data_IF_965411800213
#
_entry.id   IF_965411800213
#
_cell.length_a   1.000
_cell.length_b   1.000
_cell.length_c   1.000
_cell.angle_alpha   90.00
_cell.angle_beta   90.00
_cell.angle_gamma   90.00
#
_symmetry.space_group_name_H-M   'P 1'
#
loop_
_entity.id
_entity.type
_entity.pdbx_description
1 polymer ?
#
# COMPACT_ATOMS: atom_id res chain seq x y z
N UNK A 1 -22.70 -7.93 -14.02
CA UNK A 1 -22.17 -7.34 -15.11
C UNK A 1 -20.46 -7.23 -14.80
N UNK A 2 -20.10 -6.82 -13.53
CA UNK A 2 -18.99 -7.00 -13.21
C UNK A 2 -18.20 -8.40 -13.42
N UNK A 3 -18.44 -9.43 -13.19
CA UNK A 3 -18.29 -10.71 -13.77
C UNK A 3 -17.62 -10.74 -15.20
N UNK A 4 -18.52 -10.15 -15.86
CA UNK A 4 -18.60 -10.74 -17.23
C UNK A 4 -17.41 -9.43 -17.62
N UNK A 5 -17.10 -8.14 -16.89
CA UNK A 5 -16.22 -7.39 -17.55
C UNK A 5 -14.59 -8.16 -16.70
N UNK A 6 -14.23 -8.32 -15.52
CA UNK A 6 -13.33 -9.30 -14.68
C UNK A 6 -13.22 -10.40 -16.11
N UNK A 7 -14.04 -11.13 -16.49
CA UNK A 7 -13.34 -12.36 -17.53
C UNK A 7 -13.07 -11.75 -18.68
N UNK A 8 -13.53 -10.60 -19.16
CA UNK A 8 -13.55 -10.05 -20.86
C UNK A 8 -11.60 -9.66 -20.41
N UNK A 9 -11.53 -8.78 -19.44
CA UNK A 9 -9.94 -8.51 -19.09
C UNK A 9 -9.04 -9.14 -18.96
N UNK A 10 -9.77 -10.52 -18.23
CA UNK A 10 -8.09 -11.92 -17.87
C UNK A 10 -8.55 -12.36 -19.00
N UNK A 11 -9.12 -12.42 -20.20
CA UNK A 11 -8.83 -12.95 -21.43
C UNK A 11 -8.45 -12.08 -22.41
N UNK A 12 -7.96 -11.45 -22.08
CA UNK A 12 -7.36 -10.12 -22.83
C UNK A 12 -5.97 -9.93 -22.04
N UNK A 13 -5.51 -10.11 -20.98
CA UNK A 13 -4.14 -10.32 -20.20
C UNK A 13 -3.69 -11.69 -20.82
N UNK A 14 -4.44 -12.27 -20.47
CA UNK A 14 -4.37 -13.99 -20.95
C UNK A 14 -3.42 -14.45 -22.05
N UNK A 15 -3.89 -13.61 -23.14
CA UNK A 15 -3.47 -13.45 -24.35
C UNK A 15 -2.22 -13.40 -24.69
N UNK A 16 -1.50 -12.53 -24.01
CA UNK A 16 -0.03 -12.11 -23.85
C UNK A 16 1.14 -12.76 -22.57
N UNK A 17 -0.01 -13.11 -21.28
CA UNK A 17 0.56 -13.10 -19.93
C UNK A 17 0.29 -14.55 -19.56
N UNK A 18 1.24 -15.31 -19.05
CA UNK A 18 0.88 -16.70 -18.84
C UNK A 18 -0.17 -15.93 -17.17
N UNK A 19 -0.99 -16.40 -16.64
CA UNK A 19 -1.84 -15.98 -16.01
C UNK A 19 -1.56 -16.87 -14.26
N UNK A 20 -1.15 -17.82 -14.76
CA UNK A 20 -0.69 -19.27 -13.62
C UNK A 20 0.43 -18.74 -13.40
N UNK A 21 1.77 -18.70 -14.07
CA UNK A 21 3.34 -17.99 -13.98
C UNK A 21 2.82 -16.76 -13.03
N UNK A 22 1.72 -15.93 -12.99
CA UNK A 22 1.54 -14.36 -12.32
C UNK A 22 1.45 -15.01 -10.97
N UNK A 23 -0.13 -15.79 -10.81
CA UNK A 23 -0.27 -16.47 -9.46
C UNK A 23 0.82 -16.98 -8.42
N UNK A 24 1.28 -17.85 -9.78
CA UNK A 24 2.31 -18.57 -8.93
C UNK A 24 3.86 -17.83 -7.81
N UNK A 25 3.68 -16.62 -8.07
CA UNK A 25 4.81 -15.82 -7.92
C UNK A 25 5.32 -15.77 -6.36
N UNK A 26 6.87 -15.89 -6.08
CA UNK A 26 6.37 -15.50 -4.44
C UNK A 26 5.97 -13.81 -4.05
N UNK A 27 5.87 -13.87 -3.00
CA UNK A 27 5.05 -12.84 -2.28
C UNK A 27 6.37 -12.37 -0.92
N UNK A 28 7.61 -13.37 -0.99
CA UNK A 28 8.27 -13.17 0.28
C UNK A 28 9.03 -11.59 0.04
N UNK A 29 9.43 -11.60 1.59
CA UNK A 29 9.98 -9.96 1.63
C UNK A 29 11.36 -9.76 0.19
N UNK A 30 12.26 -10.67 -0.25
CA UNK A 30 13.01 -10.60 -0.77
C UNK A 30 12.76 -10.78 -2.42
N UNK A 31 11.34 -11.49 -2.37
CA UNK A 31 10.36 -11.17 -4.30
C UNK A 31 9.79 -9.16 -3.98
N UNK A 32 9.93 -9.17 -2.37
CA UNK A 32 8.93 -7.27 -2.68
C UNK A 32 10.12 -6.25 -2.64
N UNK A 33 11.42 -6.83 -2.00
CA UNK A 33 12.57 -5.97 -2.21
C UNK A 33 13.19 -6.13 -3.79
N UNK A 34 12.70 -7.24 -4.48
CA UNK A 34 13.01 -7.65 -5.61
C UNK A 34 12.26 -6.51 -7.12
N UNK A 35 10.71 -6.69 -6.78
CA UNK A 35 9.67 -6.03 -7.14
C UNK A 35 9.99 -4.85 -7.32
N UNK A 36 10.08 -3.74 -6.22
CA UNK A 36 10.57 -2.37 -6.04
C UNK A 36 11.25 -1.92 -6.24
N UNK A 37 12.65 -2.77 -6.42
CA UNK A 37 14.04 -2.61 -7.56
C UNK A 37 13.75 -2.30 -8.99
N UNK A 38 13.15 -3.05 -9.08
CA UNK A 38 12.72 -3.00 -10.81
C UNK A 38 11.52 -2.36 -10.83
N UNK A 39 10.56 -2.08 -10.26
CA UNK A 39 9.18 -1.34 -10.62
C UNK A 39 9.53 0.13 -9.96
N UNK A 40 10.63 0.62 -9.33
CA UNK A 40 10.91 2.30 -9.00
C UNK A 40 10.81 2.88 -10.32
N UNK A 41 11.68 2.92 -11.41
CA UNK A 41 11.57 3.43 -12.13
C UNK A 41 10.09 3.81 -13.31
N UNK A 42 9.74 2.88 -13.17
CA UNK A 42 7.89 2.36 -13.75
C UNK A 42 6.89 3.13 -13.12
N UNK A 43 7.19 3.23 -11.58
CA UNK A 43 6.54 3.76 -10.59
C UNK A 43 6.00 5.73 -10.96
N UNK A 44 7.56 6.19 -11.18
CA UNK A 44 8.00 7.61 -11.32
C UNK A 44 7.57 7.59 -12.83
N UNK A 45 7.72 6.92 -14.01
CA UNK A 45 6.99 7.83 -14.92
C UNK A 45 5.58 7.59 -14.84
N UNK A 46 4.70 6.40 -14.55
CA UNK A 46 3.52 6.20 -14.62
C UNK A 46 2.89 6.52 -13.80
N UNK A 47 3.03 5.95 -12.48
CA UNK A 47 1.82 6.56 -11.22
C UNK A 47 2.16 8.09 -10.96
N UNK A 48 3.13 8.22 -10.79
CA UNK A 48 2.92 9.82 -10.47
C UNK A 48 3.80 11.07 -10.89
N UNK A 49 4.31 10.80 -12.38
CA UNK A 49 4.63 11.50 -13.75
C UNK A 49 5.82 12.10 -13.05
N UNK A 50 6.56 11.59 -12.45
CA UNK A 50 7.95 11.91 -11.40
C UNK A 50 7.96 12.30 -10.24
N UNK A 51 6.92 12.51 -9.33
CA UNK A 51 7.23 12.17 -7.96
C UNK A 51 7.50 11.13 -7.24
N UNK A 52 7.90 11.35 -5.49
CA UNK A 52 8.79 10.17 -4.87
C UNK A 52 7.13 9.90 -4.25
N UNK A 53 6.24 9.94 -4.78
CA UNK A 53 4.90 9.22 -3.85
C UNK A 53 4.47 7.73 -4.92
N UNK A 54 4.63 6.85 -3.70
CA UNK A 54 4.03 5.29 -4.98
C UNK A 54 2.91 5.04 -4.07
N UNK A 55 2.04 4.94 -3.29
CA UNK A 55 0.88 4.91 -2.77
C UNK A 55 -0.74 5.75 -3.65
N UNK A 56 -1.68 5.30 -3.50
CA UNK A 56 -2.63 6.03 -3.79
C UNK A 56 -2.88 7.28 -3.56
N UNK A 57 -3.19 8.19 -3.96
CA UNK A 57 -4.05 9.51 -4.00
C UNK A 57 -5.23 9.81 -3.16
N UNK A 58 -5.74 10.66 -2.38
CA UNK A 58 -6.85 10.21 -1.56
C UNK A 58 -7.99 11.95 -2.30
N UNK A 59 -7.91 11.76 -2.92
CA UNK A 59 -9.41 12.79 -3.40
C UNK A 59 -10.60 13.44 -2.70
N UNK A 60 -10.71 14.89 -3.16
CA UNK A 60 -12.38 15.11 -2.34
C UNK A 60 -13.25 15.55 -3.16
N UNK A 61 -12.71 15.13 -4.40
CA UNK A 61 -13.63 15.10 -5.47
C UNK A 61 -13.42 14.11 -6.50
N UNK A 62 -14.33 13.71 -7.57
CA UNK A 62 -13.84 13.27 -8.34
C UNK A 62 -12.55 13.39 -9.60
N UNK A 63 -12.05 13.94 -9.69
CA UNK A 63 -10.71 14.38 -10.13
C UNK A 63 -9.69 13.83 -9.61
N UNK A 64 -8.71 13.58 -10.40
CA UNK A 64 -7.39 13.56 -9.94
C UNK A 64 -5.68 14.35 -9.59
N UNK A 65 -5.60 14.44 -8.47
CA UNK A 65 -5.01 15.87 -8.46
C UNK A 65 -3.30 15.09 -7.94
N UNK A 66 -2.36 15.78 -8.42
CA UNK A 66 -1.10 16.07 -7.78
C UNK A 66 -0.98 15.72 -6.52
N UNK A 67 -2.10 16.58 -5.82
CA UNK A 67 -1.70 16.61 -4.35
C UNK A 67 -2.24 16.01 -3.67
N UNK A 68 -3.44 14.85 -4.34
CA UNK A 68 -4.04 14.18 -3.44
C UNK A 68 -2.66 13.01 -2.85
N UNK A 69 -1.73 12.81 -3.26
CA UNK A 69 -0.82 12.00 -2.62
C UNK A 69 -0.11 12.69 -1.47
N UNK A 70 -0.50 13.78 -0.94
CA UNK A 70 -0.17 14.59 0.78
C UNK A 70 -1.52 14.29 1.62
N UNK A 71 -2.42 13.82 1.18
CA UNK A 71 -3.49 13.68 2.30
C UNK A 71 -3.64 12.81 3.11
N UNK A 72 -2.67 11.48 3.37
CA UNK A 72 -2.64 10.73 3.93
C UNK A 72 -1.04 11.35 4.94
N UNK A 73 -0.42 12.13 4.37
CA UNK A 73 0.46 13.19 5.54
C UNK A 73 0.07 14.20 5.99
N UNK A 74 -0.90 14.94 5.73
CA UNK A 74 -1.75 15.49 6.07
C UNK A 74 -2.37 15.08 7.25
N UNK A 75 -3.29 14.38 7.17
CA UNK A 75 -3.82 13.27 8.31
C UNK A 75 -3.58 13.02 9.04
N UNK A 76 -2.04 12.18 9.25
CA UNK A 76 -0.86 12.29 10.40
C UNK A 76 -0.78 13.28 11.07
N UNK A 77 -0.44 14.54 10.09
CA UNK A 77 -0.31 15.71 10.73
C UNK A 77 -1.49 16.69 11.33
N UNK A 78 -3.20 16.38 11.23
CA UNK A 78 -3.69 16.36 12.68
C UNK A 78 -3.97 15.54 13.77
N UNK A 79 -2.51 14.70 13.53
CA UNK A 79 -2.66 13.92 15.04
C UNK A 79 -1.20 14.47 16.21
N UNK A 80 -0.63 15.29 15.28
CA UNK A 80 0.51 15.77 15.73
C UNK A 80 0.45 16.96 17.10
N UNK A 81 -0.63 16.68 17.93
CA UNK A 81 -1.11 17.55 19.13
C UNK A 81 0.23 18.02 20.10
N UNK A 82 0.97 18.22 19.79
CA UNK A 82 2.09 18.36 20.47
C UNK A 82 3.75 18.70 20.05
N UNK A 83 4.49 19.56 20.56
CA UNK A 83 5.93 19.69 20.01
C UNK A 83 6.38 18.57 20.48
N UNK A 84 7.42 18.09 19.28
CA UNK A 84 8.68 17.21 20.07
C UNK A 84 8.27 15.95 20.10
N UNK A 85 7.44 15.37 19.43
CA UNK A 85 6.47 14.05 19.09
C UNK A 85 7.58 12.98 17.98
N UNK A 86 7.66 11.98 18.78
CA UNK A 86 8.30 10.90 18.34
C UNK A 86 7.56 9.96 17.26
N UNK A 87 8.00 10.16 15.59
CA UNK A 87 6.96 9.24 14.92
C UNK A 87 7.89 8.60 14.06
N UNK A 88 7.32 6.97 13.83
CA UNK A 88 7.56 6.10 12.89
C UNK A 88 6.93 6.13 11.88
N UNK A 89 7.24 6.06 10.80
CA UNK A 89 6.80 5.50 9.15
C UNK A 89 7.50 4.11 8.69
N UNK A 90 6.55 3.07 8.99
CA UNK A 90 7.00 1.87 8.16
C UNK A 90 6.86 1.52 6.43
N UNK A 91 7.93 1.26 6.29
CA UNK A 91 7.79 0.16 4.88
C UNK A 91 7.64 2.29 4.05
N UNK A 92 8.82 3.35 4.79
CA UNK A 92 8.97 4.50 4.09
C UNK A 92 8.96 5.19 3.05
N UNK A 93 9.74 3.46 1.69
CA UNK A 93 9.96 3.55 0.77
C UNK A 93 10.89 5.32 -0.08
N UNK A 94 10.26 5.95 -0.59
CA UNK A 94 10.89 7.22 -1.40
C UNK A 94 11.08 8.36 -0.05
N UNK A 95 9.92 8.16 1.10
CA UNK A 95 10.36 9.18 1.96
C UNK A 95 8.95 10.37 1.69
N UNK A 96 8.48 9.78 0.82
CA UNK A 96 7.23 11.13 0.58
C UNK A 96 6.58 11.69 1.64
N UNK A 97 5.73 10.76 2.42
CA UNK A 97 5.19 11.01 3.87
C UNK A 97 5.98 11.81 5.08
N UNK A 98 7.13 11.13 5.23
CA UNK A 98 8.07 11.58 6.18
C UNK A 98 8.87 12.87 6.07
N UNK A 99 9.30 12.89 4.38
CA UNK A 99 9.86 14.28 4.23
C UNK A 99 8.88 15.52 4.57
N UNK A 100 7.66 15.48 3.79
CA UNK A 100 6.74 16.39 4.37
C UNK A 100 6.30 16.73 5.54
N UNK A 101 6.07 15.35 6.74
CA UNK A 101 6.10 15.58 8.55
C UNK A 101 6.99 16.60 8.78
N UNK A 102 8.38 16.18 7.99
CA UNK A 102 9.60 16.77 8.97
C UNK A 102 9.58 17.98 8.38
N UNK A 103 9.53 18.74 7.34
CA UNK A 103 9.64 19.75 7.42
C UNK A 103 8.07 20.70 8.05
N UNK A 104 6.96 20.30 8.54
CA UNK A 104 6.13 20.67 9.00
C UNK A 104 6.23 20.75 10.03
N UNK A 105 6.81 19.82 10.83
CA UNK A 105 6.84 19.84 12.43
C UNK A 105 8.57 19.69 12.52
N UNK A 106 9.28 21.09 12.78
CA UNK A 106 11.10 20.36 12.78
C UNK A 106 11.35 20.50 13.85
N UNK A 107 10.19 20.66 14.94
CA UNK A 107 10.71 20.23 16.47
C UNK A 107 10.64 18.67 16.46
N UNK A 108 9.51 17.82 16.03
CA UNK A 108 9.51 16.80 16.22
C UNK A 108 10.05 15.85 15.53
N UNK A 109 10.52 14.64 15.93
CA UNK A 109 11.67 13.44 15.51
C UNK A 109 10.90 12.39 14.54
N UNK A 110 11.36 12.05 12.97
CA UNK A 110 10.87 10.96 12.73
C UNK A 110 11.85 10.11 12.34
N UNK A 111 11.53 8.39 12.66
CA UNK A 111 12.34 7.29 11.92
C UNK A 111 10.99 6.92 10.64
N UNK A 112 12.23 6.59 9.90
CA UNK A 112 11.64 5.93 8.72
C UNK A 112 12.24 4.62 8.29
N UNK A 113 11.64 3.65 8.87
CA UNK A 113 11.94 2.25 8.22
C UNK A 113 11.07 1.33 7.10
N UNK A 114 12.64 0.84 6.33
CA UNK A 114 12.32 0.56 5.31
C UNK A 114 13.09 -1.05 5.21
N UNK A 115 12.93 -1.76 4.30
CA UNK A 115 13.38 -3.26 3.88
C UNK A 115 15.10 -2.65 3.55
N UNK A 116 16.04 -3.17 3.47
CA UNK A 116 17.36 -3.07 2.90
C UNK A 116 17.26 -2.78 1.59
N UNK A 117 17.33 -1.60 1.19
CA UNK A 117 17.96 -0.66 -0.09
C UNK A 117 18.91 -0.18 -0.59
N UNK A 118 19.61 -0.57 -1.45
CA UNK A 118 21.39 0.06 -1.93
C UNK A 118 21.27 1.67 -1.66
N UNK A 119 19.95 2.37 -1.93
CA UNK A 119 20.45 3.74 -1.73
C UNK A 119 19.52 4.24 -0.84
N UNK A 120 18.59 3.62 0.22
CA UNK A 120 17.99 4.14 1.36
C UNK A 120 18.36 5.10 2.25
N UNK A 121 19.47 4.40 2.89
CA UNK A 121 20.46 5.03 3.62
C UNK A 121 21.19 6.39 2.83
N UNK A 122 21.05 6.53 1.96
CA UNK A 122 22.27 7.72 0.89
C UNK A 122 21.09 8.88 1.02
N UNK A 123 19.76 8.60 1.20
CA UNK A 123 18.92 9.72 0.69
C UNK A 123 19.23 10.75 1.67
N UNK A 124 19.10 12.07 0.78
CA UNK A 124 19.03 13.19 1.94
C UNK A 124 17.53 13.40 2.32
N UNK A 125 17.81 14.02 3.83
CA UNK A 125 16.25 13.72 4.50
C UNK A 125 16.63 15.27 5.40
N UNK A 126 15.26 15.85 6.08
CA UNK A 126 15.52 16.72 6.83
C UNK A 126 16.73 16.27 7.80
N UNK A 127 17.10 17.22 8.86
CA UNK A 127 18.15 17.21 9.92
C UNK A 127 17.06 16.06 11.08
N UNK A 128 15.83 16.54 11.29
CA UNK A 128 14.84 15.68 11.95
C UNK A 128 13.91 14.52 11.99
N UNK A 129 15.55 13.98 10.41
CA UNK A 129 14.90 12.33 10.59
C UNK A 129 15.56 11.48 10.15
N UNK A 130 15.87 10.68 10.48
CA UNK A 130 16.69 8.66 10.81
C UNK A 130 16.17 7.87 10.24
N UNK A 131 17.30 7.46 9.21
CA UNK A 131 16.77 6.65 8.34
C UNK A 131 16.95 5.22 9.17
N UNK A 132 16.65 4.14 9.20
CA UNK A 132 16.70 2.73 9.34
C UNK A 132 16.29 1.91 8.58
N UNK A 133 17.58 0.76 7.84
CA UNK A 133 16.90 -0.70 7.36
C UNK A 133 16.63 -1.66 8.44
N UNK A 134 15.41 -2.24 8.45
CA UNK A 134 14.97 -3.39 8.51
C UNK A 134 13.52 -3.65 8.33
N UNK A 135 13.21 -5.08 8.53
CA UNK A 135 11.49 -5.39 8.75
C UNK A 135 10.73 -4.99 9.98
N UNK A 136 9.79 -4.96 9.28
CA UNK A 136 8.63 -4.10 10.36
C UNK A 136 7.98 -5.76 11.34
N UNK A 137 8.44 -6.53 10.59
CA UNK A 137 7.99 -7.79 11.51
C UNK A 137 9.02 -8.32 12.89
N UNK A 138 9.58 -7.07 12.49
CA UNK A 138 10.74 -7.25 13.70
C UNK A 138 11.25 -5.54 14.27
N UNK A 139 10.44 -5.66 15.01
CA UNK A 139 10.69 -4.37 15.43
C UNK A 139 11.87 -3.91 16.86
N UNK A 140 12.30 -5.15 16.98
CA UNK A 140 13.40 -5.31 18.26
C UNK A 140 14.46 -4.21 18.50
N UNK A 141 14.94 -3.38 17.38
CA UNK A 141 15.75 -2.88 17.10
C UNK A 141 15.77 -1.46 17.81
N UNK A 142 14.12 -1.21 17.78
CA UNK A 142 14.04 0.07 18.91
C UNK A 142 12.86 -0.22 20.62
N UNK A 143 13.66 0.62 21.14
CA UNK A 143 12.83 0.39 22.65
C UNK A 143 11.92 0.46 22.65
N UNK A 144 11.26 -0.19 23.58
CA UNK A 144 9.30 -0.44 24.03
C UNK A 144 9.19 0.83 24.59
N UNK A 145 7.60 1.26 24.20
CA UNK A 145 7.07 2.51 24.53
C UNK A 145 8.24 3.99 23.55
N UNK A 146 8.95 4.32 22.57
CA UNK A 146 9.66 5.06 22.39
C UNK A 146 8.80 5.98 21.36
N UNK A 147 7.66 5.87 20.72
CA UNK A 147 7.11 6.83 19.75
C UNK A 147 5.58 6.99 19.95
N UNK A 148 5.60 7.92 19.60
CA UNK A 148 4.30 8.76 19.98
C UNK A 148 2.96 8.56 18.87
N UNK A 149 3.65 8.35 17.82
CA UNK A 149 3.04 7.69 16.68
C UNK A 149 3.47 6.67 15.72
N UNK A 150 3.00 5.69 15.35
CA UNK A 150 3.33 4.65 14.33
C UNK A 150 2.39 5.00 13.20
N UNK A 151 2.68 4.94 11.88
CA UNK A 151 2.06 5.15 10.73
C UNK A 151 2.73 4.49 9.90
N UNK A 152 1.88 3.88 8.93
CA UNK A 152 2.20 2.98 7.75
C UNK A 152 1.38 3.64 6.31
N UNK A 153 1.85 3.51 5.09
CA UNK A 153 0.62 3.80 4.02
C UNK A 153 1.29 3.00 2.42
N UNK A 154 0.28 1.83 2.28
CA UNK A 154 0.25 0.76 1.26
C UNK A 154 1.43 -0.03 1.93
N UNK A 155 1.88 -0.72 2.72
CA UNK A 155 2.53 -1.19 3.15
C UNK A 155 2.51 -3.06 3.79
N UNK A 156 1.82 -2.56 4.91
CA UNK A 156 1.29 -3.70 5.59
C UNK A 156 0.46 -4.13 4.87
N UNK A 157 0.09 -4.48 3.77
CA UNK A 157 -0.28 -5.04 2.72
C UNK A 157 0.68 -6.10 2.38
N UNK A 158 2.03 -6.57 2.53
CA UNK A 158 3.28 -7.30 2.41
C UNK A 158 3.38 -7.97 3.67
N UNK A 159 2.64 -7.48 5.22
CA UNK A 159 2.78 -8.85 5.64
C UNK A 159 2.12 -9.70 5.59
N UNK A 160 3.11 -10.52 6.40
CA UNK A 160 2.74 -11.94 6.19
C UNK A 160 1.53 -12.63 7.22
N UNK A 161 1.64 -11.88 8.71
CA UNK A 161 0.76 -11.40 9.42
C UNK A 161 0.61 -10.24 10.21
N UNK A 162 -0.21 -9.84 10.14
CA UNK A 162 -0.79 -8.28 10.50
C UNK A 162 -1.13 -8.47 11.83
N UNK A 163 -1.57 -9.24 12.73
CA UNK A 163 -1.35 -9.65 13.94
C UNK A 163 0.09 -9.33 14.66
N UNK A 164 0.81 -10.12 14.28
CA UNK A 164 2.35 -10.11 14.50
C UNK A 164 2.74 -8.80 14.44
N UNK A 165 2.36 -7.71 13.23
CA UNK A 165 3.25 -6.98 13.11
C UNK A 165 2.33 -5.39 14.00
N UNK A 166 0.81 -5.87 14.47
CA UNK A 166 0.03 -5.18 15.12
C UNK A 166 0.77 -5.53 16.64
N UNK A 167 1.21 -6.31 17.31
CA UNK A 167 2.39 -6.09 18.47
C UNK A 167 3.55 -6.27 18.28
N UNK A 168 3.85 -6.35 17.11
CA UNK A 168 5.41 -4.74 17.00
C UNK A 168 5.19 -3.77 17.44
N UNK A 169 4.04 -3.48 16.74
CA UNK A 169 3.70 -1.79 16.62
C UNK A 169 3.41 -1.33 18.09
N UNK A 170 2.66 -2.45 18.57
CA UNK A 170 2.03 -1.74 20.07
C UNK A 170 2.92 -1.59 21.30
N UNK A 171 3.65 -2.91 21.00
CA UNK A 171 5.43 -2.67 22.07
C UNK A 171 6.55 -1.72 21.81
N UNK A 172 6.43 -1.04 20.50
CA UNK A 172 7.17 0.35 20.89
C UNK A 172 6.17 1.70 20.41
N UNK A 173 4.82 1.61 20.82
CA UNK A 173 4.28 2.99 20.88
C UNK A 173 4.06 3.34 22.37
N UNK A 174 4.10 4.30 22.74
CA UNK A 174 4.00 4.42 24.10
C UNK A 174 2.27 4.73 24.55
N UNK A 175 2.19 4.16 25.51
CA UNK A 175 0.86 4.38 26.37
C UNK A 175 0.06 5.55 25.65
N UNK A 176 -1.22 5.58 25.16
CA UNK A 176 -1.92 6.69 24.51
C UNK A 176 -1.15 6.96 23.19
N UNK A 177 -0.50 6.58 22.48
CA UNK A 177 0.38 6.41 21.48
C UNK A 177 -0.53 5.90 20.51
N UNK A 178 -0.28 6.63 19.17
CA UNK A 178 -1.60 6.18 17.76
C UNK A 178 -1.06 5.52 17.19
N UNK A 179 -1.33 4.73 16.24
CA UNK A 179 -1.37 4.14 15.27
C UNK A 179 -2.57 4.03 14.10
N UNK A 180 -1.21 5.05 12.55
CA UNK A 180 -2.24 5.04 11.90
C UNK A 180 -1.66 4.37 10.49
N UNK A 181 -3.12 3.63 9.81
CA UNK A 181 -2.92 2.50 8.50
C UNK A 181 -3.58 3.27 7.61
N UNK A 182 -3.04 3.13 6.46
CA UNK A 182 -3.53 3.35 5.20
C UNK A 182 -3.69 2.59 3.97
N UNK A 183 -4.26 1.33 3.63
CA UNK A 183 -3.78 0.59 3.19
C UNK A 183 -5.35 -0.69 2.44
N UNK A 184 -4.42 -0.82 1.84
CA UNK A 184 -6.01 -2.53 0.39
C UNK A 184 -6.54 -3.40 1.46
N UNK A 185 -7.45 -3.47 1.42
CA UNK A 185 -8.25 -4.79 2.17
C UNK A 185 -9.18 -5.44 1.26
N UNK A 186 -9.51 -7.07 1.71
CA UNK A 186 -10.51 -7.34 1.27
C UNK A 186 -11.79 -6.98 1.76
N UNK A 187 -12.33 -6.69 1.28
CA UNK A 187 -13.95 -5.83 1.66
C UNK A 187 -14.81 -7.09 2.14
N UNK A 188 -14.59 -8.33 1.76
CA UNK A 188 -15.65 -9.81 1.93
C UNK A 188 -14.86 -10.76 2.05
N UNK A 189 -14.83 -11.27 3.05
CA UNK A 189 -14.21 -13.04 3.34
C UNK A 189 -14.01 -13.87 2.15
N UNK A 190 -12.97 -14.59 2.11
CA UNK A 190 -12.72 -15.37 0.26
C UNK A 190 -13.95 -16.12 0.56
N UNK A 191 -14.45 -16.86 1.12
CA UNK A 191 -15.93 -17.50 1.50
C UNK A 191 -17.16 -16.74 0.50
N UNK A 192 -17.08 -15.43 0.58
CA UNK A 192 -18.31 -14.87 0.21
C UNK A 192 -18.33 -14.31 -1.05
N UNK A 193 -16.49 -14.82 -2.04
CA UNK A 193 -16.47 -14.41 -3.31
C UNK A 193 -16.91 -15.83 -3.98
N UNK A 194 -17.22 -15.26 -5.35
CA UNK A 194 -17.16 -16.22 -6.29
C UNK A 194 -15.82 -17.29 -6.67
N UNK A 195 -15.81 -17.92 -7.59
CA UNK A 195 -14.62 -18.24 -7.80
C UNK A 195 -13.44 -17.31 -9.23
N UNK A 196 -14.12 -16.58 -9.71
CA UNK A 196 -13.80 -15.86 -10.80
C UNK A 196 -13.35 -14.71 -10.00
N UNK A 197 -13.90 -14.16 -8.85
CA UNK A 197 -13.56 -12.64 -8.00
C UNK A 197 -12.65 -13.14 -7.73
N UNK A 198 -12.15 -14.43 -6.31
CA UNK A 198 -11.08 -14.35 -5.69
C UNK A 198 -10.06 -15.01 -6.89
N UNK A 199 -9.89 -15.39 -8.04
CA UNK A 199 -9.20 -15.53 -8.84
C UNK A 199 -8.84 -14.14 -9.78
N UNK A 200 -9.51 -13.11 -9.49
CA UNK A 200 -8.96 -11.69 -9.72
C UNK A 200 -8.28 -11.29 -8.75
N UNK A 201 -8.85 -11.06 -7.76
CA UNK A 201 -8.11 -10.43 -6.49
C UNK A 201 -6.91 -11.44 -6.43
N UNK A 202 -6.57 -12.43 -6.06
CA UNK A 202 -5.50 -13.19 -6.22
C UNK A 202 -4.34 -13.00 -7.02
N UNK A 203 -4.98 -13.10 -8.73
CA UNK A 203 -4.08 -11.97 -9.06
C UNK A 203 -3.59 -10.74 -9.51
N UNK A 204 -4.22 -9.92 -9.08
CA UNK A 204 -4.28 -8.35 -8.54
C UNK A 204 -3.11 -8.30 -7.65
N UNK A 205 -3.50 -9.36 -6.23
CA UNK A 205 -2.34 -9.10 -5.26
C UNK A 205 -0.90 -9.33 -5.37
N UNK A 206 -0.89 -10.76 -6.40
CA UNK A 206 0.55 -11.29 -6.86
C UNK A 206 0.99 -10.59 -7.63
N UNK A 207 0.44 -9.34 -8.91
CA UNK A 207 0.60 -9.08 -9.39
C UNK A 207 1.81 -7.81 -8.85
N UNK A 208 1.01 -7.12 -7.72
CA UNK A 208 1.67 -6.46 -6.64
C UNK A 208 2.83 -6.84 -5.98
N UNK A 209 2.97 -8.12 -5.59
CA UNK A 209 3.57 -8.75 -5.10
C UNK A 209 3.11 -8.95 -3.63
N UNK A 210 1.94 -8.19 -3.09
CA UNK A 210 1.19 -8.16 -2.21
C UNK A 210 1.13 -9.60 -1.63
N UNK A 211 0.88 -10.05 -0.53
CA UNK A 211 0.55 -11.61 0.39
C UNK A 211 -1.10 -11.59 0.21
N UNK A 212 -1.45 -12.70 -0.52
CA UNK A 212 -3.05 -13.22 -0.03
C UNK A 212 -3.54 -13.31 1.04
N UNK A 213 -3.22 -13.48 2.32
CA UNK A 213 -3.32 -13.94 3.46
C UNK A 213 -3.55 -13.06 4.19
N UNK A 214 -4.22 -12.74 5.54
CA UNK A 214 -5.03 -11.52 6.19
C UNK A 214 -5.42 -10.17 5.63
N UNK A 215 -6.44 -10.59 4.43
CA UNK A 215 -6.17 -9.21 3.73
C UNK A 215 -7.70 -8.59 4.24
N UNK A 216 -8.80 -9.45 5.26
CA UNK A 216 -9.76 -8.98 5.37
C UNK A 216 -9.90 -8.18 6.04
N UNK A 217 -10.67 -6.78 5.98
CA UNK A 217 -10.86 -5.82 7.15
C UNK A 217 -11.56 -6.46 8.02
N UNK A 218 -12.18 -7.10 7.50
CA UNK A 218 -13.42 -7.64 9.02
C UNK A 218 -12.78 -8.18 10.33
N UNK A 219 -11.28 -8.77 10.21
CA UNK A 219 -10.22 -9.52 11.08
C UNK A 219 -10.05 -8.65 11.31
N UNK A 220 -9.62 -7.04 11.09
CA UNK A 220 -8.37 -6.35 11.75
C UNK A 220 -8.74 -5.81 13.06
N UNK A 221 -10.04 -5.19 13.35
CA UNK A 221 -11.07 -4.66 14.66
C UNK A 221 -10.33 -5.83 15.51
N UNK A 222 -10.46 -7.44 15.41
CA UNK A 222 -9.59 -8.15 16.45
C UNK A 222 -8.48 -8.42 16.44
N UNK A 223 -7.96 -8.10 15.49
CA UNK A 223 -6.01 -8.78 16.01
C UNK A 223 -5.64 -7.25 16.73
N UNK A 224 -6.21 -6.12 16.29
CA UNK A 224 -5.80 -4.94 17.00
C UNK A 224 -6.15 -5.25 18.59
N UNK A 225 -7.12 -5.52 18.68
CA UNK A 225 -7.94 -5.45 20.42
C UNK A 225 -6.81 -6.40 21.11
N UNK A 226 -6.85 -7.72 20.23
CA UNK A 226 -5.49 -8.77 20.56
C UNK A 226 -4.26 -8.33 21.02
N UNK A 227 -3.93 -7.20 20.18
CA UNK A 227 -2.58 -6.47 20.87
C UNK A 227 -2.76 -5.41 21.46
N UNK A 228 -3.86 -4.89 22.51
CA UNK A 228 -4.21 -3.94 23.24
C UNK A 228 -4.19 -2.67 22.57
N UNK A 229 -5.23 -2.61 21.31
CA UNK A 229 -5.56 -1.00 21.17
C UNK A 229 -6.77 -0.54 21.30
N UNK A 230 -7.11 0.07 21.78
CA UNK A 230 -8.47 0.70 21.85
C UNK A 230 -8.70 1.81 20.89
N UNK A 231 -10.03 1.95 21.14
CA UNK A 231 -10.15 3.80 19.93
C UNK A 231 -10.19 3.25 18.62
N UNK A 232 -10.69 2.05 18.25
CA UNK A 232 -10.05 1.45 17.34
C UNK A 232 -11.21 2.11 16.02
N UNK A 233 -10.80 3.23 15.25
CA UNK A 233 -11.76 3.68 13.82
C UNK A 233 -11.11 2.82 12.28
N UNK A 234 -11.88 2.87 11.71
CA UNK A 234 -12.18 2.27 10.72
C UNK A 234 -12.64 3.04 9.54
N UNK A 235 -12.04 3.59 8.75
CA UNK A 235 -12.98 4.72 7.77
C UNK A 235 -12.57 3.88 6.73
N UNK A 236 -13.81 4.01 5.71
CA UNK A 236 -13.58 3.53 4.33
C UNK A 236 -13.40 4.83 3.24
N UNK A 237 -11.92 4.74 2.53
CA UNK A 237 -11.85 5.80 1.84
C UNK A 237 -11.67 5.46 0.41
N UNK A 238 -12.41 4.31 0.09
CA UNK A 238 -12.12 3.89 -0.82
C UNK A 238 -13.15 4.53 -2.27
N UNK A 239 -14.00 5.60 -2.24
CA UNK A 239 -14.65 6.31 -3.30
C UNK A 239 -13.27 7.23 -3.25
N UNK A 240 -12.42 8.16 -2.31
CA UNK A 240 -11.30 8.93 -2.27
C UNK A 240 -9.90 8.51 -3.27
N UNK A 241 -9.98 7.12 -2.94
CA UNK A 241 -9.04 6.53 -4.29
C UNK A 241 -9.09 6.31 -5.63
N UNK A 242 -10.59 6.12 -5.79
CA UNK A 242 -11.01 5.72 -7.38
C UNK A 242 -10.67 7.01 -8.65
N UNK A 243 -10.43 8.41 -8.13
CA UNK A 243 -9.48 9.07 -9.13
C UNK A 243 -8.22 8.35 -10.14
N UNK A 244 -7.37 7.86 -8.77
CA UNK A 244 -5.99 7.99 -9.00
C UNK A 244 -5.59 6.37 -9.82
N UNK A 245 -7.22 5.47 -9.23
CA UNK A 245 -7.36 3.98 -9.82
C UNK A 245 -8.06 4.25 -11.38
N UNK A 246 -9.05 4.63 -11.30
CA UNK A 246 -9.86 5.32 -12.95
C UNK A 246 -8.57 5.90 -13.87
N UNK A 247 -7.57 6.74 -13.66
CA UNK A 247 -6.42 6.94 -14.22
C UNK A 247 -5.61 5.56 -14.29
N UNK A 248 -5.36 4.82 -13.52
CA UNK A 248 -4.63 3.46 -13.84
C UNK A 248 -5.14 2.73 -14.41
N UNK A 249 -6.40 2.51 -14.65
CA UNK A 249 -7.74 2.00 -15.08
C UNK A 249 -7.46 1.89 -17.13
N UNK A 250 -7.37 3.47 -17.08
CA UNK A 250 -6.94 4.04 -18.83
C UNK A 250 -5.75 3.90 -18.97
N UNK A 251 -4.88 3.65 -18.53
CA UNK A 251 -3.50 3.47 -19.15
C UNK A 251 -3.48 1.92 -19.33
N UNK A 252 -3.68 0.99 -18.11
CA UNK A 252 -3.79 -0.52 -18.37
C UNK A 252 -4.29 -0.44 -19.41
N UNK A 253 -6.01 -0.53 -19.83
CA UNK A 253 -6.74 -0.72 -20.76
C UNK A 253 -5.89 -0.39 -21.88
N UNK A 254 -5.61 1.12 -21.99
CA UNK A 254 -4.89 1.40 -23.37
C UNK A 254 -3.62 0.68 -23.99
N UNK A 255 -2.86 0.04 -22.36
CA UNK A 255 -1.62 -0.50 -22.78
C UNK A 255 -2.02 -2.29 -23.48
N UNK A 256 -3.19 -2.68 -22.73
CA UNK A 256 -3.11 -4.24 -23.22
C UNK A 256 -4.37 -4.12 -24.58
N UNK A 257 -4.73 -3.19 -24.22
CA UNK A 257 -5.74 -3.40 -26.03
C UNK A 257 -5.26 -2.59 -27.36
N UNK A 258 -3.81 -2.56 -27.29
CA UNK A 258 -3.01 -2.02 -27.94
C UNK A 258 -1.65 -3.55 -28.15
N UNK A 259 -1.88 -4.24 -29.38
CA UNK A 259 -0.90 -5.34 -29.67
C UNK A 259 0.44 -4.67 -29.42
N UNK A 260 0.78 -4.02 -30.51
CA UNK A 260 2.20 -3.59 -30.53
C UNK A 260 2.78 -2.90 -29.36
N UNK A 261 2.15 -1.92 -28.49
CA UNK A 261 2.82 -2.12 -27.05
C UNK A 261 3.22 -3.03 -26.30
N UNK A 262 2.14 -4.01 -26.02
CA UNK A 262 2.29 -4.97 -25.19
C UNK A 262 4.13 -5.48 -25.64
N UNK A 263 3.53 -6.31 -27.44
CA UNK A 263 4.69 -6.88 -27.65
C UNK A 263 6.07 -6.59 -27.53
N UNK A 264 6.17 -4.70 -27.73
CA UNK A 264 7.37 -4.11 -27.41
C UNK A 264 7.75 -4.08 -26.34
N UNK A 265 6.35 -3.97 -25.42
CA UNK A 265 7.13 -3.73 -23.77
C UNK A 265 7.53 -5.19 -23.04
N UNK A 266 7.30 -6.21 -23.63
CA UNK A 266 7.54 -7.31 -23.64
C UNK A 266 8.63 -8.02 -24.16
N UNK A 267 9.40 -7.01 -24.75
CA UNK A 267 10.78 -7.51 -25.59
C UNK A 267 11.28 -6.39 -24.87
N UNK A 268 11.27 -5.25 -24.13
CA UNK A 268 12.55 -4.43 -23.82
C UNK A 268 12.32 -4.14 -22.23
N UNK A 269 11.14 -4.28 -21.56
CA UNK A 269 11.16 -3.90 -20.08
C UNK A 269 11.17 -5.38 -19.41
N UNK A 270 11.49 -5.09 -18.40
CA UNK A 270 11.57 -6.18 -16.87
C UNK A 270 10.28 -6.62 -17.01
N UNK A 271 9.79 -7.77 -17.03
CA UNK A 271 8.50 -8.31 -16.70
C UNK A 271 7.70 -8.16 -15.69
N UNK A 272 8.06 -8.00 -14.61
CA UNK A 272 7.54 -7.55 -13.37
C UNK A 272 6.97 -5.90 -13.69
N UNK A 273 7.30 -4.98 -14.68
CA UNK A 273 7.02 -3.92 -15.47
C UNK A 273 5.38 -3.57 -16.35
N UNK A 274 5.19 -5.56 -16.80
CA UNK A 274 4.82 -5.34 -17.79
C UNK A 274 3.50 -6.06 -16.83
N UNK A 275 3.83 -6.55 -15.84
CA UNK A 275 2.74 -7.28 -14.80
C UNK A 275 2.36 -6.55 -13.83
N UNK A 276 2.99 -5.51 -13.38
CA UNK A 276 2.54 -4.16 -12.60
C UNK A 276 0.95 -3.75 -13.46
N UNK A 277 1.22 -3.82 -14.93
CA UNK A 277 -0.42 -3.59 -15.50
C UNK A 277 -1.00 -4.27 -15.25
N UNK A 278 -1.32 -5.52 -15.27
CA UNK A 278 -2.57 -6.25 -14.58
C UNK A 278 -3.33 -5.52 -13.43
N UNK A 279 -2.82 -5.55 -12.02
CA UNK A 279 -3.23 -5.23 -10.89
C UNK A 279 -3.94 -3.77 -11.76
N UNK A 280 -3.04 -2.42 -12.22
CA UNK A 280 -3.80 -1.02 -12.43
C UNK A 280 -5.23 -1.54 -13.13
N UNK A 281 -5.16 -2.98 -14.09
CA UNK A 281 -6.07 -3.25 -14.83
C UNK A 281 -7.76 -3.83 -13.99
N UNK A 282 -6.61 -4.79 -13.25
CA UNK A 282 -8.06 -5.23 -12.39
C UNK A 282 -8.54 -4.50 -11.07
N UNK A 283 -7.77 -4.01 -10.25
CA UNK A 283 -8.33 -3.37 -9.26
C UNK A 283 -9.24 -2.25 -9.16
N UNK A 284 -9.69 -1.63 -10.10
CA UNK A 284 -10.57 -0.77 -10.26
C UNK A 284 -11.94 -1.56 -10.30
N UNK A 285 -12.21 -3.01 -10.80
CA UNK A 285 -13.30 -3.67 -11.20
C UNK A 285 -13.03 -4.81 -9.62
N UNK A 286 -11.98 -4.62 -8.83
CA UNK A 286 -12.18 -5.44 -7.44
C UNK A 286 -12.40 -4.59 -6.50
N UNK A 287 -12.44 -3.21 -6.82
CA UNK A 287 -12.58 -2.23 -5.49
C UNK A 287 -13.52 -1.36 -6.15
N UNK A 288 -15.11 -1.37 -6.20
CA UNK A 288 -16.35 -0.92 -6.44
C UNK A 288 -16.80 -0.64 -5.17
N UNK A 289 -17.75 0.57 -5.48
CA UNK A 289 -18.95 1.08 -4.49
C UNK A 289 -20.01 0.30 -4.17
N UNK A 290 -20.40 -1.01 -4.82
CA UNK A 290 -21.63 -1.83 -4.98
C UNK A 290 -21.20 -2.86 -3.72
N UNK A 291 -22.38 -3.41 -3.48
CA UNK A 291 -22.17 -4.75 -2.07
C UNK A 291 -21.65 -5.73 -2.66
N UNK A 292 -21.48 -6.04 -3.80
CA UNK A 292 -19.96 -6.96 -4.38
C UNK A 292 -18.53 -6.42 -4.14
N UNK A 293 -18.35 -5.66 -3.77
CA UNK A 293 -17.02 -5.15 -3.57
C UNK A 293 -15.95 -6.04 -2.95
N UNK A 294 -15.08 -6.05 -3.74
CA UNK A 294 -14.22 -7.13 -3.38
C UNK A 294 -13.09 -6.50 -2.68
N UNK A 295 -12.55 -5.24 -2.77
CA UNK A 295 -11.60 -4.73 -2.20
C UNK A 295 -12.23 -3.38 -1.92
N UNK A 296 -11.49 -2.74 -1.02
CA UNK A 296 -11.44 -1.60 -0.71
C UNK A 296 -10.45 -1.24 0.23
N UNK A 297 -10.26 1.05 0.26
CA UNK A 297 -9.37 1.11 0.92
C UNK A 297 -9.87 1.93 2.40
N UNK A 298 -8.93 1.40 3.11
CA UNK A 298 -9.03 2.26 4.22
C UNK A 298 -8.13 2.69 4.93
N UNK A 299 -8.48 3.48 5.94
CA UNK A 299 -7.93 4.26 7.38
C UNK A 299 -7.96 3.70 8.65
N UNK A 300 -7.33 3.23 9.02
CA UNK A 300 -7.50 2.28 10.40
C UNK A 300 -6.74 3.49 11.04
N UNK A 301 -7.22 3.72 12.54
CA UNK A 301 -6.94 4.48 13.98
C UNK A 301 -7.15 4.02 15.05
N UNK A 302 -5.58 3.43 15.76
CA UNK A 302 -5.77 2.73 17.03
C UNK A 302 -5.04 3.67 18.31
N UNK A 303 -5.35 3.20 19.32
CA UNK A 303 -4.75 3.77 20.23
C UNK A 303 -4.27 2.79 21.54
N UNK A 304 -2.71 3.12 21.81
CA UNK A 304 -2.15 2.01 22.64
C UNK A 304 -2.72 2.20 24.27
N UNK A 305 -3.55 0.86 24.36
CA UNK A 305 -3.48 1.50 25.64
C UNK A 305 -2.38 1.23 26.54
#
# INVERSE_FOLDING_TARGET
MQEIEIEARLRIIGHYLDLESILNRKTDNQAVEHYYRKSDFFYGLVHNRGGDSIHLGLSDDDFYHKDDFLNQARYVATLMGRPSMQVLELGAGKLFNTKYLARTFPDSRFTALDLPNRNFLKKRVPRNVTLKEGDYNDLSAFPEASFDIVFAVETLCYAESKEHVFGQIARVLKPGGKLVVFDGYDARPPEAMSELERYASALSCTAMCVTPNDQYIGDMGKYLEAQSFTDIEMTDLTEKVRPTLRRLDRISCRFFTHPRMVKTALKFLPADAVINSVAGWLILYTITSDERRIHQYNRIVATRR
#
